data_IF_070711494263
#
_entry.id   IF_070711494263
#
_cell.length_a   1.000
_cell.length_b   1.000
_cell.length_c   1.000
_cell.angle_alpha   90.00
_cell.angle_beta   90.00
_cell.angle_gamma   90.00
#
_symmetry.space_group_name_H-M   'P 1'
#
loop_
_entity.id
_entity.type
_entity.pdbx_description
1 polymer ?
#
# COMPACT_ATOMS: atom_id res chain seq x y z
N UNK A 1 -19.31 1.33 11.60
CA UNK A 1 -19.23 0.51 10.92
C UNK A 1 -20.63 0.54 10.25
N UNK A 2 -20.51 1.18 9.12
CA UNK A 2 -22.30 1.44 7.97
C UNK A 2 -22.10 0.46 6.75
N UNK A 3 -22.72 0.01 6.42
CA UNK A 3 -23.18 -0.63 5.00
C UNK A 3 -23.53 0.65 3.83
N UNK A 4 -23.03 0.33 3.26
CA UNK A 4 -22.81 1.62 1.67
C UNK A 4 -23.21 1.39 0.44
N UNK A 5 -24.14 1.32 -0.49
CA UNK A 5 -23.77 1.08 -1.68
C UNK A 5 -22.90 1.99 -2.34
N UNK A 6 -22.32 1.44 -3.58
CA UNK A 6 -21.31 1.44 -4.15
C UNK A 6 -21.58 1.59 -5.82
N UNK A 7 -21.62 2.68 -6.26
CA UNK A 7 -21.62 3.11 -8.09
C UNK A 7 -20.98 1.90 -8.99
N UNK A 8 -19.45 2.20 -7.99
CA UNK A 8 -18.19 0.98 -9.40
C UNK A 8 -17.42 0.47 -8.22
N UNK A 9 -16.78 -0.60 -8.41
CA UNK A 9 -16.05 -0.78 -7.58
C UNK A 9 -14.33 -0.81 -7.98
N UNK A 10 -13.96 -1.11 -9.58
CA UNK A 10 -12.82 -0.66 -10.47
C UNK A 10 -12.70 0.37 -11.13
N UNK A 11 -12.47 1.55 -11.22
CA UNK A 11 -12.14 2.33 -11.70
C UNK A 11 -10.73 2.73 -12.54
N UNK A 12 -10.85 3.10 -13.95
CA UNK A 12 -9.51 2.91 -14.59
C UNK A 12 -8.27 4.54 -13.91
N UNK A 13 -7.16 4.41 -13.36
CA UNK A 13 -6.44 5.16 -13.02
C UNK A 13 -5.97 5.93 -14.55
N UNK A 14 -6.28 7.28 -14.01
CA UNK A 14 -5.84 8.49 -15.11
C UNK A 14 -4.87 8.36 -16.15
N UNK A 15 -3.26 8.05 -15.12
CA UNK A 15 -2.13 7.71 -15.82
C UNK A 15 -2.38 6.32 -15.99
N UNK A 16 -2.69 5.28 -16.64
CA UNK A 16 -2.62 3.85 -16.83
C UNK A 16 -1.83 3.08 -17.70
N UNK A 17 -1.26 2.71 -17.10
CA UNK A 17 -0.63 1.90 -15.80
C UNK A 17 0.60 2.96 -15.18
N UNK A 18 0.15 2.68 -13.75
CA UNK A 18 0.93 3.80 -13.17
C UNK A 18 2.60 3.59 -13.01
N UNK A 19 3.42 4.47 -13.07
CA UNK A 19 4.81 4.22 -13.38
C UNK A 19 5.19 3.42 -11.73
N UNK A 20 4.42 3.79 -10.29
CA UNK A 20 5.32 3.05 -9.61
C UNK A 20 5.14 1.76 -9.59
N UNK A 21 3.96 0.90 -9.55
CA UNK A 21 2.92 -0.52 -9.34
C UNK A 21 2.51 -0.77 -10.64
N UNK A 22 2.21 -0.48 -12.01
CA UNK A 22 1.66 -0.44 -12.89
C UNK A 22 0.24 -1.53 -12.84
N UNK A 23 -0.60 -0.55 -11.56
CA UNK A 23 -1.49 -0.42 -11.53
C UNK A 23 -2.26 0.49 -12.93
N UNK A 24 -3.49 -0.43 -13.33
CA UNK A 24 -4.26 0.15 -14.15
C UNK A 24 -5.72 0.41 -13.84
N UNK A 25 -5.76 -0.43 -12.89
CA UNK A 25 -7.67 -0.20 -12.37
C UNK A 25 -7.07 -0.72 -10.69
N UNK A 26 -8.00 0.88 -10.23
CA UNK A 26 -7.83 0.60 -8.70
C UNK A 26 -8.98 -0.06 -7.75
N UNK A 27 -9.07 -0.58 -7.16
CA UNK A 27 -10.16 -1.84 -6.47
C UNK A 27 -10.36 -0.75 -4.75
N UNK A 28 -11.64 -0.09 -4.90
CA UNK A 28 -11.47 0.38 -2.96
C UNK A 28 -13.08 -0.50 -2.68
N UNK A 29 -12.53 -1.40 -1.76
CA UNK A 29 -13.72 -2.23 -0.85
C UNK A 29 -14.50 -1.66 0.01
N UNK A 30 -13.57 -0.77 0.84
CA UNK A 30 -14.16 0.06 2.05
C UNK A 30 -14.08 1.27 1.55
N UNK A 31 -14.27 2.80 2.86
CA UNK A 31 -14.13 3.42 2.98
C UNK A 31 -13.77 4.17 4.98
N UNK A 32 -12.49 4.47 5.00
CA UNK A 32 -12.27 4.37 6.09
C UNK A 32 -11.21 3.82 6.44
N UNK A 33 -9.89 3.97 6.85
CA UNK A 33 -9.06 2.97 7.71
C UNK A 33 -9.17 3.00 9.23
N UNK A 34 -9.19 1.52 9.77
CA UNK A 34 -8.68 1.29 10.73
C UNK A 34 -7.27 1.16 11.39
N UNK A 35 -6.33 1.16 10.59
CA UNK A 35 -5.21 1.43 10.72
C UNK A 35 -4.51 3.07 11.09
N UNK A 36 -5.51 3.80 11.31
CA UNK A 36 -5.24 5.19 11.72
C UNK A 36 -4.11 6.02 11.71
N UNK A 37 -3.24 5.31 10.38
CA UNK A 37 -2.43 6.50 10.37
C UNK A 37 -1.97 7.84 10.13
N UNK A 38 -1.35 8.39 11.78
CA UNK A 38 -1.25 9.59 11.26
C UNK A 38 -0.93 10.78 10.27
N UNK A 39 -0.37 10.17 9.40
CA UNK A 39 -0.09 10.60 8.16
C UNK A 39 -0.95 10.55 6.75
N UNK A 40 -2.01 9.77 7.09
CA UNK A 40 -2.76 9.06 5.65
C UNK A 40 -3.51 10.04 4.65
N UNK A 41 -2.73 10.22 3.88
CA UNK A 41 -3.20 11.16 2.82
C UNK A 41 -4.97 11.00 2.36
N UNK A 42 -5.60 9.33 2.82
CA UNK A 42 -7.06 9.37 2.33
C UNK A 42 -7.59 9.92 3.60
N UNK A 43 -7.22 10.83 4.34
CA UNK A 43 -7.85 12.02 5.39
C UNK A 43 -8.36 13.58 4.50
N UNK A 44 -7.35 13.37 3.47
CA UNK A 44 -7.67 14.74 2.39
C UNK A 44 -8.96 14.69 1.71
N UNK A 45 -10.01 15.88 1.57
CA UNK A 45 -11.34 16.08 1.93
C UNK A 45 -11.44 15.95 0.12
N UNK A 46 -10.62 15.65 -0.65
CA UNK A 46 -10.22 14.98 -1.90
C UNK A 46 -10.98 13.53 -2.50
N UNK A 47 -11.00 12.66 -1.37
CA UNK A 47 -11.45 11.29 -0.45
C UNK A 47 -12.77 11.46 -0.06
N UNK A 48 -13.37 12.54 -0.09
CA UNK A 48 -14.77 12.56 0.73
C UNK A 48 -14.90 12.01 1.55
N UNK A 49 -14.38 11.64 2.68
CA UNK A 49 -14.79 10.17 3.71
C UNK A 49 -14.81 11.38 4.91
N UNK A 50 -15.88 11.73 5.42
CA UNK A 50 -16.09 12.90 6.60
C UNK A 50 -15.47 11.83 8.10
N UNK A 51 -15.69 10.84 8.75
CA UNK A 51 -15.42 10.48 9.66
C UNK A 51 -14.69 9.56 9.33
N UNK A 52 -13.27 9.12 8.83
CA UNK A 52 -12.38 8.12 8.86
C UNK A 52 -12.19 6.76 9.83
N UNK A 53 -12.75 6.78 11.04
CA UNK A 53 -12.60 6.10 12.02
C UNK A 53 -13.75 5.43 12.04
N UNK A 54 -14.96 5.58 11.36
CA UNK A 54 -16.24 5.26 10.47
C UNK A 54 -15.92 3.91 9.28
N UNK A 55 -15.51 3.24 9.43
CA UNK A 55 -15.53 2.21 8.39
C UNK A 55 -16.97 2.29 7.45
N UNK A 56 -17.17 2.34 6.32
CA UNK A 56 -18.09 2.27 5.75
C UNK A 56 -17.62 0.76 4.86
N UNK A 57 -18.89 -0.26 4.37
CA UNK A 57 -18.51 -1.37 3.87
C UNK A 57 -18.99 -1.27 2.96
N UNK A 58 -18.36 -1.44 1.16
CA UNK A 58 -20.01 -1.62 0.38
C UNK A 58 -20.62 -2.92 0.04
N UNK A 59 -21.37 -3.05 0.07
CA UNK A 59 -22.35 -4.14 0.48
C UNK A 59 -22.50 -4.93 -0.70
N UNK A 60 -22.65 -4.09 -1.66
CA UNK A 60 -23.43 -4.92 -3.20
C UNK A 60 -21.77 -4.77 -4.16
N UNK A 61 -20.40 -4.81 -3.21
CA UNK A 61 -18.99 -4.77 -3.59
C UNK A 61 -18.93 -6.03 -4.63
N UNK A 62 -19.08 -7.33 -4.26
CA UNK A 62 -18.71 -8.36 -4.95
C UNK A 62 -19.49 -8.90 -6.17
N UNK A 63 -20.83 -8.22 -5.78
CA UNK A 63 -21.54 -8.21 -7.23
C UNK A 63 -21.14 -7.29 -8.32
N UNK A 64 -20.83 -6.13 -8.27
CA UNK A 64 -20.55 -4.98 -8.68
C UNK A 64 -19.17 -5.14 -9.66
N UNK A 65 -18.25 -6.02 -8.81
CA UNK A 65 -16.97 -6.36 -9.23
C UNK A 65 -16.95 -7.62 -10.06
N UNK A 66 -17.80 -8.49 -9.83
CA UNK A 66 -17.85 -9.36 -10.76
C UNK A 66 -18.56 -9.23 -12.39
N UNK A 67 -19.52 -8.45 -12.27
CA UNK A 67 -20.29 -7.49 -13.32
C UNK A 67 -18.76 -6.85 -14.37
N UNK A 68 -18.18 -6.00 -13.25
CA UNK A 68 -17.46 -4.92 -13.91
C UNK A 68 -16.21 -6.00 -14.38
N UNK A 69 -15.72 -7.10 -13.85
CA UNK A 69 -14.35 -7.55 -14.60
C UNK A 69 -14.78 -8.86 -15.98
N UNK A 70 -16.51 -9.11 -15.57
CA UNK A 70 -16.56 -9.70 -17.09
C UNK A 70 -16.73 -9.13 -18.04
N UNK A 71 -16.96 -7.47 -17.61
CA UNK A 71 -16.93 -6.41 -18.75
C UNK A 71 -15.32 -6.13 -19.29
N UNK A 72 -14.72 -5.97 -18.73
CA UNK A 72 -13.41 -5.73 -19.03
C UNK A 72 -12.21 -6.75 -19.82
N UNK A 73 -12.41 -6.58 -21.10
CA UNK A 73 -11.53 -6.87 -21.78
C UNK A 73 -10.01 -7.05 -21.69
N UNK A 74 -9.34 -5.61 -21.09
CA UNK A 74 -8.19 -5.35 -21.19
C UNK A 74 -7.94 -6.56 -19.21
N UNK A 75 -7.05 -7.10 -19.28
CA UNK A 75 -6.54 -7.80 -18.47
C UNK A 75 -5.11 -7.25 -17.64
N UNK A 76 -5.43 -5.98 -16.72
CA UNK A 76 -4.38 -5.39 -16.58
C UNK A 76 -4.41 -5.04 -14.95
N UNK A 77 -3.49 -4.59 -14.22
CA UNK A 77 -3.26 -4.91 -13.23
C UNK A 77 -3.96 -4.32 -11.99
N UNK A 78 -4.87 -5.03 -11.19
CA UNK A 78 -5.77 -4.81 -10.35
C UNK A 78 -5.49 -4.58 -9.10
N UNK A 79 -5.10 -2.82 -8.81
CA UNK A 79 -4.17 -2.56 -7.10
C UNK A 79 -5.72 -2.18 -5.78
N UNK A 80 -5.24 -2.48 -5.27
CA UNK A 80 -5.63 -2.33 -3.36
C UNK A 80 -4.61 -1.61 -2.76
N UNK A 81 -5.21 -0.87 -1.46
CA UNK A 81 -4.69 -0.41 -0.31
C UNK A 81 -3.99 1.18 -0.81
N UNK A 82 -5.21 1.65 -1.75
CA UNK A 82 -4.84 3.20 -2.07
C UNK A 82 -5.63 4.26 -1.35
N UNK A 83 -6.72 3.66 -1.03
CA UNK A 83 -7.68 4.41 -0.10
C UNK A 83 -7.77 4.00 0.99
N UNK A 84 -7.80 3.15 1.53
CA UNK A 84 -8.11 2.45 2.45
C UNK A 84 -6.81 0.62 2.37
N UNK A 85 -6.85 0.29 3.73
CA UNK A 85 -5.83 -0.56 3.94
C UNK A 85 -7.24 -2.42 3.48
N UNK A 86 -6.49 -2.89 2.74
CA UNK A 86 -7.61 -4.28 1.94
C UNK A 86 -7.60 -5.08 3.59
N UNK A 87 -7.00 -5.44 4.47
CA UNK A 87 -6.42 -6.09 5.04
C UNK A 87 -7.06 -5.59 6.73
N UNK A 88 -7.74 -4.35 6.86
CA UNK A 88 -7.99 -4.47 7.87
C UNK A 88 -8.30 -5.23 8.89
N UNK A 89 -8.42 -4.77 10.80
CA UNK A 89 -8.93 -5.67 11.15
C UNK A 89 -10.23 -6.45 11.27
N UNK A 90 -11.49 -5.38 10.60
CA UNK A 90 -12.80 -5.85 10.06
C UNK A 90 -12.60 -7.02 9.17
N UNK A 91 -11.58 -6.82 7.73
CA UNK A 91 -11.46 -8.07 7.21
C UNK A 91 -11.18 -9.52 7.92
N UNK A 92 -10.80 -9.37 8.99
CA UNK A 92 -11.07 -10.82 9.52
C UNK A 92 -12.33 -11.33 9.61
N UNK A 93 -13.39 -10.69 9.78
CA UNK A 93 -14.68 -11.48 10.13
C UNK A 93 -15.29 -11.35 8.36
N UNK A 94 -15.68 -10.14 7.97
CA UNK A 94 -16.16 -9.63 6.69
C UNK A 94 -15.66 -10.76 5.79
N UNK A 95 -14.21 -10.85 5.16
CA UNK A 95 -13.34 -11.58 3.93
C UNK A 95 -14.26 -10.94 2.90
N UNK A 96 -14.38 -9.72 2.85
CA UNK A 96 -14.38 -8.96 1.78
C UNK A 96 -13.46 -8.81 0.03
N UNK A 97 -12.50 -8.58 1.05
CA UNK A 97 -10.93 -8.84 -0.06
C UNK A 97 -10.55 -10.14 -0.24
N UNK A 98 -10.90 -11.07 0.47
CA UNK A 98 -11.10 -12.92 -0.02
C UNK A 98 -11.62 -12.63 -1.15
N UNK A 99 -12.92 -12.63 -1.04
CA UNK A 99 -14.02 -12.90 -1.74
C UNK A 99 -13.57 -11.87 -3.03
N UNK A 100 -13.14 -11.15 -3.27
CA UNK A 100 -12.61 -10.54 -4.35
C UNK A 100 -11.75 -11.02 -5.16
N UNK A 101 -10.15 -11.40 -4.19
CA UNK A 101 -9.09 -12.22 -4.69
C UNK A 101 -10.14 -13.57 -5.67
N UNK A 102 -11.10 -14.19 -4.64
CA UNK A 102 -11.56 -15.19 -5.67
C UNK A 102 -12.63 -14.77 -7.09
N UNK A 103 -13.17 -13.78 -6.82
CA UNK A 103 -13.37 -13.39 -8.69
C UNK A 103 -12.53 -12.69 -9.47
N UNK A 104 -11.35 -12.26 -8.86
CA UNK A 104 -10.09 -11.68 -9.93
C UNK A 104 -9.40 -13.13 -10.41
N UNK A 105 -9.36 -13.86 -9.49
CA UNK A 105 -8.77 -15.49 -9.74
C UNK A 105 -9.71 -15.76 -11.11
N UNK A 106 -11.03 -16.24 -10.72
CA UNK A 106 -11.92 -16.62 -11.97
C UNK A 106 -11.83 -15.84 -12.96
N UNK A 107 -11.71 -14.69 -12.94
CA UNK A 107 -11.46 -14.08 -14.26
C UNK A 107 -10.37 -13.47 -14.55
N UNK A 108 -9.44 -13.71 -14.38
CA UNK A 108 -8.18 -14.34 -14.76
C UNK A 108 -7.10 -12.70 -14.95
N UNK A 109 -7.69 -11.89 -13.80
CA UNK A 109 -6.92 -10.44 -13.60
C UNK A 109 -5.48 -10.28 -13.09
N UNK A 110 -4.64 -9.99 -13.35
CA UNK A 110 -3.24 -9.61 -12.39
C UNK A 110 -3.59 -9.22 -10.99
N UNK A 111 -3.46 -8.94 -9.76
CA UNK A 111 -3.48 -8.51 -8.87
C UNK A 111 -2.63 -7.78 -7.94
N UNK A 112 -2.42 -6.94 -7.37
CA UNK A 112 -1.39 -5.88 -6.67
C UNK A 112 -2.16 -5.29 -5.58
N UNK A 113 -1.13 -6.35 -4.04
CA UNK A 113 -2.04 -6.06 -2.79
C UNK A 113 -0.82 -5.03 -2.49
N UNK A 114 -1.36 -3.92 -1.61
CA UNK A 114 -0.42 -2.97 -0.33
C UNK A 114 -1.33 -2.74 0.74
N UNK A 115 -0.64 -3.13 1.73
CA UNK A 115 -0.59 -3.19 3.41
C UNK A 115 0.15 -2.94 3.93
N UNK A 116 -0.19 -3.04 5.20
CA UNK A 116 0.58 -2.76 6.58
C UNK A 116 -0.18 -4.01 7.19
N UNK A 117 -0.93 -4.92 6.75
CA UNK A 117 -1.23 -5.57 7.84
C UNK A 117 -1.04 -7.47 7.42
N UNK A 118 -0.88 -7.84 8.65
CA UNK A 118 -0.38 -8.99 8.46
C UNK A 118 -1.31 -10.07 7.94
N UNK A 119 -2.73 -9.95 8.49
CA UNK A 119 -3.65 -10.84 8.05
C UNK A 119 -3.52 -11.14 6.39
N UNK A 120 -3.08 -10.46 5.44
CA UNK A 120 -2.23 -10.60 4.16
C UNK A 120 -2.23 -12.16 4.07
N UNK A 121 -1.79 -12.58 5.06
CA UNK A 121 -0.88 -14.58 5.26
C UNK A 121 -2.28 -15.43 5.30
N UNK A 122 -3.45 -14.68 5.52
CA UNK A 122 -4.52 -15.81 5.48
C UNK A 122 -4.63 -16.39 4.35
N UNK A 123 -4.96 -15.23 3.41
CA UNK A 123 -4.86 -15.47 1.79
C UNK A 123 -4.04 -15.76 0.90
N UNK A 124 -2.50 -16.59 1.27
CA UNK A 124 -1.99 -17.06 0.95
C UNK A 124 -1.87 -18.24 -0.76
N UNK A 125 -3.36 -18.70 -0.15
CA UNK A 125 -3.92 -19.79 -1.12
C UNK A 125 -4.00 -19.04 -2.15
N UNK A 126 -5.31 -18.04 -2.21
CA UNK A 126 -5.73 -17.03 -3.19
C UNK A 126 -4.73 -16.58 -3.66
N UNK A 127 -3.58 -15.90 -3.37
CA UNK A 127 -2.67 -15.03 -3.77
C UNK A 127 -1.75 -16.24 -4.11
N UNK A 128 -1.49 -17.39 -4.25
CA UNK A 128 -0.82 -18.34 -5.16
C UNK A 128 -1.45 -19.00 -6.29
N UNK A 129 -2.98 -18.80 -6.18
CA UNK A 129 -3.70 -19.18 -7.17
C UNK A 129 -3.85 -18.21 -8.21
N UNK A 130 -3.70 -16.24 -8.01
CA UNK A 130 -3.80 -15.72 -8.64
C UNK A 130 -2.59 -15.53 -9.54
N UNK A 131 -1.26 -15.85 -8.83
CA UNK A 131 0.07 -15.89 -9.47
C UNK A 131 0.36 -16.36 -10.75
N UNK A 132 -0.69 -17.31 -11.21
CA UNK A 132 -0.39 -18.03 -12.31
C UNK A 132 -0.65 -16.81 -13.33
N UNK A 133 -1.36 -16.01 -13.15
CA UNK A 133 -1.98 -14.85 -13.99
C UNK A 133 -0.64 -14.05 -13.37
N UNK A 134 -0.91 -13.67 -12.15
CA UNK A 134 0.53 -12.14 -11.69
C UNK A 134 0.02 -12.37 -10.65
N UNK A 135 0.61 -12.29 -9.21
CA UNK A 135 0.06 -11.34 -8.21
C UNK A 135 1.58 -10.62 -7.56
N UNK A 136 1.47 -9.70 -7.09
CA UNK A 136 2.42 -8.91 -6.55
C UNK A 136 1.77 -8.52 -4.88
N UNK A 137 2.35 -8.51 -3.71
CA UNK A 137 2.17 -8.07 -2.42
C UNK A 137 3.13 -7.21 -2.11
N UNK A 138 3.25 -5.82 -1.43
CA UNK A 138 4.05 -5.03 -0.76
C UNK A 138 3.20 -4.66 0.60
N UNK A 139 4.56 -4.70 1.24
CA UNK A 139 3.94 -4.25 2.32
C UNK A 139 4.77 -3.56 3.36
N UNK A 140 4.13 -2.01 3.45
CA UNK A 140 4.45 -0.77 3.67
C UNK A 140 5.01 -1.22 4.91
N UNK A 141 6.31 -0.84 5.44
CA UNK A 141 6.95 -0.42 6.52
C UNK A 141 7.71 1.12 7.10
N UNK A 142 7.24 1.99 7.67
CA UNK A 142 7.85 3.38 7.81
C UNK A 142 9.18 3.55 8.84
N UNK A 143 9.32 2.48 9.70
CA UNK A 143 10.34 2.36 10.67
C UNK A 143 10.45 1.21 11.24
N UNK A 144 11.72 0.73 11.57
CA UNK A 144 12.36 -0.42 12.06
C UNK A 144 11.74 -0.62 13.55
N UNK A 145 11.61 0.78 14.10
CA UNK A 145 11.08 0.32 15.64
C UNK A 145 9.45 0.04 15.88
N UNK A 146 9.57 -1.02 16.46
CA UNK A 146 7.96 -1.24 16.69
C UNK A 146 7.32 0.07 18.00
N UNK A 147 8.06 0.29 18.68
CA UNK A 147 7.69 1.44 19.67
C UNK A 147 7.36 2.96 18.81
N UNK A 148 7.97 3.45 17.80
CA UNK A 148 7.77 4.15 16.77
C UNK A 148 6.56 3.95 16.14
N UNK A 149 6.52 2.61 15.67
CA UNK A 149 5.42 2.04 14.44
C UNK A 149 3.93 2.38 15.24
N UNK A 150 3.94 1.84 16.46
CA UNK A 150 2.91 2.16 17.88
C UNK A 150 2.10 3.62 17.80
N UNK A 151 2.84 4.76 17.57
CA UNK A 151 2.68 6.18 17.41
C UNK A 151 2.46 6.68 16.21
N UNK A 152 2.76 5.89 14.75
CA UNK A 152 2.88 6.72 13.77
C UNK A 152 1.33 6.04 13.07
N UNK A 153 1.61 4.43 13.37
CA UNK A 153 0.21 3.67 12.75
C UNK A 153 -0.57 2.81 13.91
N UNK A 154 -0.78 3.51 14.62
CA UNK A 154 -1.27 2.51 15.92
C UNK A 154 -2.35 1.58 16.14
N UNK A 155 -3.28 1.52 14.85
CA UNK A 155 -3.91 0.45 14.39
C UNK A 155 -3.75 -0.61 13.24
N UNK A 156 -2.83 -0.38 13.08
CA UNK A 156 -1.56 -1.37 11.98
C UNK A 156 -0.75 -1.98 13.08
N UNK A 157 -0.59 -3.70 12.52
CA UNK A 157 0.04 -4.66 13.06
C UNK A 157 1.98 -3.87 13.43
N UNK A 158 2.32 -4.02 14.19
CA UNK A 158 3.69 -3.38 14.93
C UNK A 158 4.72 -3.89 13.13
N UNK A 159 5.42 -3.15 13.07
CA UNK A 159 7.18 -3.42 12.12
C UNK A 159 7.33 -4.94 11.73
N UNK A 160 7.90 -5.71 13.78
CA UNK A 160 8.04 -7.01 13.14
C UNK A 160 7.01 -7.91 13.02
N UNK A 161 5.70 -7.91 13.04
CA UNK A 161 4.91 -8.75 12.57
C UNK A 161 4.56 -8.26 11.16
N UNK A 162 4.75 -7.16 10.94
CA UNK A 162 4.80 -6.81 9.00
C UNK A 162 5.58 -7.62 8.47
N UNK A 163 7.43 -7.46 8.89
CA UNK A 163 8.16 -8.52 8.82
C UNK A 163 8.33 -10.23 8.59
N UNK A 164 7.71 -10.56 9.68
CA UNK A 164 6.99 -11.85 9.98
C UNK A 164 5.87 -12.39 8.88
N UNK A 165 5.06 -11.37 8.43
CA UNK A 165 4.66 -11.70 7.34
C UNK A 165 5.14 -11.48 6.10
N UNK A 166 5.78 -10.69 5.96
CA UNK A 166 6.48 -10.77 4.21
C UNK A 166 7.97 -11.98 3.89
N UNK A 167 8.32 -12.28 5.62
CA UNK A 167 8.75 -13.49 5.10
C UNK A 167 7.85 -14.92 5.03
N UNK A 168 6.61 -15.20 5.72
CA UNK A 168 5.29 -15.99 5.13
C UNK A 168 5.22 -16.17 3.75
N UNK A 169 5.48 -14.77 3.14
CA UNK A 169 4.52 -14.57 1.42
C UNK A 169 6.00 -14.89 0.93
N UNK A 170 6.75 -14.63 1.10
CA UNK A 170 8.23 -15.07 0.88
C UNK A 170 8.64 -16.52 0.48
N UNK A 171 8.12 -17.16 1.81
CA UNK A 171 8.87 -18.54 1.60
C UNK A 171 7.23 -19.53 1.04
N UNK A 172 6.27 -18.54 0.85
CA UNK A 172 5.15 -19.66 -0.40
C UNK A 172 5.26 -19.42 -1.33
N UNK A 173 6.55 -18.47 -1.85
CA UNK A 173 6.64 -18.56 -3.65
C UNK A 173 5.90 -17.17 -4.06
N UNK A 174 5.62 -15.94 -2.84
CA UNK A 174 4.29 -14.73 -3.36
C UNK A 174 5.62 -13.88 -3.48
N UNK A 175 5.28 -13.19 -5.00
CA UNK A 175 6.04 -12.40 -5.46
C UNK A 175 5.73 -10.92 -4.30
N UNK A 176 6.62 -10.71 -3.99
CA UNK A 176 6.64 -9.70 -2.56
C UNK A 176 7.38 -8.41 -1.93
N UNK A 177 7.14 -7.46 -1.92
CA UNK A 177 8.04 -6.05 -1.47
C UNK A 177 7.95 -5.37 -0.36
N UNK A 178 8.75 -4.45 -0.12
CA UNK A 178 8.28 -3.72 0.82
C UNK A 178 8.37 -2.36 0.66
N UNK A 179 7.21 -1.45 1.13
CA UNK A 179 7.39 0.28 0.63
C UNK A 179 7.59 0.60 1.69
N UNK A 180 8.49 1.48 2.07
CA UNK A 180 8.97 2.57 2.74
C UNK A 180 8.20 4.12 2.21
N UNK A 181 6.87 4.10 2.35
CA UNK A 181 6.33 5.38 2.32
C UNK A 181 5.48 5.28 2.90
N UNK A 182 5.51 6.54 3.78
CA UNK A 182 6.45 7.72 2.88
C UNK A 182 7.33 7.56 4.62
N UNK A 183 8.73 8.34 3.88
CA UNK A 183 9.61 8.63 4.68
C UNK A 183 9.19 9.85 5.64
N UNK A 184 8.67 10.01 6.79
CA UNK A 184 8.29 10.52 7.61
C UNK A 184 9.17 12.19 7.95
N UNK A 185 9.51 13.16 7.23
CA UNK A 185 10.68 13.98 8.21
C UNK A 185 10.84 14.35 9.45
N UNK A 186 11.80 14.72 9.95
CA UNK A 186 12.08 14.27 11.33
C UNK A 186 11.61 13.54 12.07
N UNK A 187 11.43 12.10 11.44
CA UNK A 187 11.27 11.15 12.31
C UNK A 187 11.19 9.59 11.96
N UNK A 188 10.91 9.86 10.62
CA UNK A 188 11.54 8.53 9.95
C UNK A 188 12.41 8.45 9.17
N UNK A 189 13.31 9.91 8.92
CA UNK A 189 14.22 10.17 7.98
C UNK A 189 16.11 9.73 8.33
N UNK A 190 15.89 9.34 9.48
CA UNK A 190 17.51 8.28 9.99
C UNK A 190 17.84 7.75 8.97
N UNK A 191 19.54 7.69 8.31
CA UNK A 191 20.18 6.54 7.95
C UNK A 191 19.92 5.50 8.68
N UNK A 192 20.28 5.41 9.80
CA UNK A 192 19.53 4.07 10.37
C UNK A 192 18.18 3.22 10.39
N UNK A 193 17.57 4.12 10.43
CA UNK A 193 16.04 3.55 10.29
C UNK A 193 16.15 2.94 9.14
N UNK A 194 16.19 3.26 7.56
CA UNK A 194 16.33 3.29 6.70
C UNK A 194 16.96 1.63 6.00
N UNK A 195 18.43 2.18 6.76
CA UNK A 195 19.40 1.08 6.50
C UNK A 195 18.88 -0.37 7.27
N UNK A 196 18.15 -0.04 8.48
CA UNK A 196 17.64 -1.20 9.58
C UNK A 196 15.87 -1.87 8.66
N UNK A 197 15.34 -0.98 7.92
CA UNK A 197 14.35 -1.23 7.39
C UNK A 197 14.89 -2.60 6.32
N UNK A 198 16.33 -1.91 5.21
CA UNK A 198 16.58 -2.92 4.30
C UNK A 198 16.99 -3.70 4.62
N UNK A 199 17.98 -3.82 5.08
CA UNK A 199 18.58 -5.16 5.80
C UNK A 199 17.69 -6.36 6.87
N UNK A 200 16.54 -5.55 7.36
CA UNK A 200 15.70 -6.45 7.82
C UNK A 200 14.16 -6.81 6.76
N UNK A 201 14.45 -6.40 5.70
CA UNK A 201 13.17 -7.07 4.71
C UNK A 201 13.54 -7.56 3.68
N UNK A 202 15.48 -7.59 3.44
CA UNK A 202 16.11 -8.53 2.65
C UNK A 202 15.89 -10.16 3.42
N UNK A 203 16.34 -9.97 4.65
CA UNK A 203 16.62 -11.22 5.32
C UNK A 203 15.01 -11.81 5.72
N UNK A 204 14.13 -10.93 5.47
CA UNK A 204 12.48 -11.72 5.24
C UNK A 204 12.15 -12.16 3.85
N UNK A 205 13.30 -11.80 2.85
CA UNK A 205 12.97 -12.29 1.70
C UNK A 205 12.06 -11.41 0.82
N UNK A 206 12.61 -10.21 0.87
CA UNK A 206 11.82 -9.61 -0.17
C UNK A 206 12.34 -9.29 -1.04
N UNK A 207 11.30 -8.90 -2.57
CA UNK A 207 12.05 -8.97 -3.83
C UNK A 207 12.32 -7.97 -4.20
N UNK A 208 11.55 -6.92 -4.09
CA UNK A 208 12.01 -5.47 -4.23
C UNK A 208 11.22 -4.50 -2.88
N UNK A 209 12.15 -3.33 -2.95
CA UNK A 209 11.83 -2.06 -1.75
C UNK A 209 11.69 -0.92 -2.71
N UNK A 210 10.61 -0.27 -2.51
CA UNK A 210 10.59 1.28 -2.80
C UNK A 210 10.46 1.91 -1.73
N UNK A 211 10.88 3.33 -1.58
CA UNK A 211 10.48 4.62 -0.96
C UNK A 211 10.26 5.64 -1.54
N UNK A 212 9.65 6.59 -0.65
CA UNK A 212 9.15 8.12 -1.49
C UNK A 212 9.58 8.81 0.34
N UNK A 213 10.62 9.73 -0.11
CA UNK A 213 11.73 10.82 0.53
C UNK A 213 11.13 11.88 0.93
N UNK A 214 9.63 11.96 1.42
CA UNK A 214 8.57 12.47 1.94
C UNK A 214 7.40 12.33 1.92
N UNK A 215 6.57 12.91 2.81
CA UNK A 215 4.90 12.72 2.56
C UNK A 215 4.17 13.95 1.94
N UNK A 216 3.20 13.37 1.70
CA UNK A 216 1.67 14.17 0.92
C UNK A 216 1.20 14.92 2.38
N UNK A 217 1.21 16.51 2.43
CA UNK A 217 0.65 16.90 2.84
C UNK A 217 -0.80 17.93 2.50
N UNK A 218 -1.81 17.52 2.38
CA UNK A 218 -3.02 18.25 1.48
C UNK A 218 -3.69 18.66 2.84
N UNK A 219 -4.84 19.76 2.65
CA UNK A 219 -6.08 20.37 3.42
C UNK A 219 -6.16 19.45 4.52
N UNK A 220 -7.07 18.98 5.24
CA UNK A 220 -7.66 17.91 6.39
C UNK A 220 -6.56 16.75 7.02
N UNK A 221 -6.08 16.58 5.97
CA UNK A 221 -4.79 15.19 6.29
C UNK A 221 -3.63 16.34 7.19
N UNK A 222 -2.94 17.57 6.71
CA UNK A 222 -2.04 18.22 7.09
C UNK A 222 -2.62 18.76 8.60
N UNK A 223 -3.70 19.29 8.85
CA UNK A 223 -4.20 19.52 10.03
C UNK A 223 -4.52 18.38 10.99
N UNK A 224 -4.51 17.08 10.70
CA UNK A 224 -4.94 15.84 11.53
C UNK A 224 -3.55 15.28 11.91
N UNK A 225 -2.39 15.64 10.68
CA UNK A 225 -0.96 15.02 10.57
C UNK A 225 -0.25 16.01 12.19
N UNK A 226 -0.48 17.64 11.90
CA UNK A 226 0.11 18.72 12.83
C UNK A 226 -0.93 17.92 14.11
N UNK A 227 -1.97 18.15 14.96
CA UNK A 227 -2.31 17.36 15.96
C UNK A 227 -1.57 16.55 16.41
N UNK A 228 -1.58 15.75 15.51
CA UNK A 228 -0.80 14.10 15.65
C UNK A 228 0.80 14.40 16.18
N UNK A 229 1.48 15.30 15.56
CA UNK A 229 2.99 16.01 15.66
C UNK A 229 2.96 16.60 16.92
N UNK A 230 2.12 17.84 17.51
CA UNK A 230 2.15 18.51 18.56
C UNK A 230 1.86 17.59 19.62
N UNK A 231 1.01 16.41 19.52
CA UNK A 231 0.67 15.12 20.64
C UNK A 231 1.72 14.60 20.83
N UNK A 232 2.16 13.80 20.36
CA UNK A 232 3.57 12.66 20.23
C UNK A 232 4.63 13.53 19.57
N UNK A 233 5.12 13.98 19.15
CA UNK A 233 6.66 14.89 18.70
C UNK A 233 6.96 16.26 19.05
N UNK A 234 6.47 17.26 20.73
CA UNK A 234 6.54 18.08 20.57
C UNK A 234 7.84 18.94 19.90
N UNK A 235 7.07 20.31 19.38
CA UNK A 235 8.04 21.01 18.64
C UNK A 235 8.49 21.02 17.29
N UNK A 236 7.84 19.43 16.80
CA UNK A 236 7.95 19.10 15.27
C UNK A 236 6.69 19.74 14.41
N UNK A 237 5.81 20.73 15.15
CA UNK A 237 4.77 21.46 14.63
C UNK A 237 5.49 23.20 13.83
N UNK A 238 6.74 23.53 14.54
CA UNK A 238 6.50 24.53 14.34
C UNK A 238 8.05 24.61 13.12
N UNK A 239 8.58 23.17 13.33
CA UNK A 239 9.76 22.81 11.97
C UNK A 239 9.09 22.84 10.89
N UNK A 240 7.92 21.89 10.94
CA UNK A 240 6.98 21.88 9.39
C UNK A 240 6.65 22.92 9.38
N UNK A 241 5.87 24.00 9.65
CA UNK A 241 5.23 24.88 9.09
C UNK A 241 6.41 25.43 8.53
N UNK A 242 7.38 25.97 9.40
CA UNK A 242 8.82 26.68 8.68
C UNK A 242 9.11 25.81 7.09
N UNK A 243 9.25 24.44 7.47
CA UNK A 243 10.23 24.02 5.83
C UNK A 243 9.04 24.14 4.76
N UNK A 244 8.23 23.77 5.18
CA UNK A 244 7.23 23.03 4.22
C UNK A 244 5.76 24.35 3.73
N UNK A 245 5.62 24.94 5.09
CA UNK A 245 4.43 25.85 4.64
C UNK A 245 3.46 24.97 4.34
N UNK A 246 2.77 25.29 3.20
CA UNK A 246 1.79 24.78 2.02
C UNK A 246 1.51 23.88 1.57
N UNK A 247 3.00 23.25 0.98
CA UNK A 247 3.29 22.75 0.31
C UNK A 247 2.52 21.04 0.33
N UNK A 248 2.49 20.68 -1.20
CA UNK A 248 1.68 19.29 -0.74
C UNK A 248 2.70 18.05 -1.05
N UNK A 249 4.28 18.94 -0.84
CA UNK A 249 4.90 17.59 -0.56
C UNK A 249 5.98 17.80 0.61
N UNK A 250 5.62 17.33 1.75
CA UNK A 250 7.06 17.44 2.63
C UNK A 250 7.90 16.62 2.63
N UNK A 251 8.84 16.90 1.35
CA UNK A 251 10.24 15.98 1.73
C UNK A 251 11.41 16.44 2.13
N UNK A 252 12.17 15.25 2.80
CA UNK A 252 13.24 15.06 3.83
C UNK A 252 14.40 16.08 3.46
N UNK A 253 14.64 16.53 4.48
CA UNK A 253 15.97 17.39 4.14
C UNK A 253 17.00 16.96 3.21
N UNK A 254 17.31 15.94 3.39
CA UNK A 254 18.48 15.07 2.40
C UNK A 254 17.32 14.35 1.62
N UNK A 255 16.15 14.35 0.28
CA UNK A 255 16.01 13.54 0.05
C UNK A 255 17.18 12.79 -1.37
N UNK A 256 17.80 13.33 -1.98
CA UNK A 256 19.04 12.89 -2.75
C UNK A 256 19.37 12.27 -2.40
N UNK A 257 20.05 13.06 -1.49
CA UNK A 257 20.80 11.67 -0.68
C UNK A 257 21.25 10.39 0.09
N UNK A 258 19.27 10.64 0.49
CA UNK A 258 18.72 9.65 1.05
C UNK A 258 18.91 8.70 -0.27
N UNK A 259 17.72 9.33 -0.66
CA UNK A 259 17.38 7.96 -2.20
C UNK A 259 18.79 7.36 -2.33
N UNK A 260 19.59 8.02 -3.06
CA UNK A 260 21.25 7.20 -3.57
C UNK A 260 21.67 6.24 -2.49
N UNK A 261 21.74 6.56 -1.10
CA UNK A 261 21.82 5.62 0.02
C UNK A 261 21.14 4.71 0.00
N UNK A 262 19.59 4.48 0.17
CA UNK A 262 18.86 3.67 -0.12
C UNK A 262 19.09 2.85 -1.32
N UNK A 263 19.03 3.17 -2.75
CA UNK A 263 19.43 2.24 -3.56
C UNK A 263 20.74 2.08 -3.68
N UNK A 264 21.80 2.41 -3.26
CA UNK A 264 23.24 1.53 -3.13
C UNK A 264 23.28 0.47 -2.11
N UNK A 265 22.53 0.78 -1.58
CA UNK A 265 22.50 -0.28 -0.03
C UNK A 265 21.72 -1.42 -0.58
N UNK A 266 20.58 -1.24 -0.98
CA UNK A 266 19.66 -2.31 -1.89
C UNK A 266 20.85 -2.97 -3.18
N UNK A 267 20.85 -2.27 -4.41
CA UNK A 267 22.16 -2.85 -4.74
C UNK A 267 23.08 -3.97 -4.22
N UNK A 268 24.13 -3.24 -3.05
CA UNK A 268 24.74 -3.95 -2.54
C UNK A 268 24.40 -5.59 -1.65
N UNK A 269 22.71 -5.69 -1.55
CA UNK A 269 22.18 -6.18 -0.86
C UNK A 269 21.69 -7.23 -1.89
N UNK A 270 21.73 -7.22 -3.32
CA UNK A 270 20.89 -8.12 -4.49
C UNK A 270 19.14 -7.63 -4.45
N UNK A 271 19.29 -6.45 -3.89
CA UNK A 271 17.36 -6.03 -3.51
C UNK A 271 17.08 -5.06 -5.07
N UNK A 272 15.87 -5.54 -5.39
CA UNK A 272 15.52 -4.23 -6.80
C UNK A 272 14.93 -3.41 -6.09
N UNK A 273 15.32 -1.45 -6.16
CA UNK A 273 14.85 -0.87 -6.02
C UNK A 273 13.06 -0.16 -6.85
N UNK A 274 12.56 -1.45 -7.75
CA UNK A 274 11.59 -1.20 -8.65
C UNK A 274 11.14 -2.52 -8.46
N UNK A 275 9.81 -2.68 -8.65
CA UNK A 275 8.98 -3.97 -8.97
C UNK A 275 8.47 -4.06 -10.24
N UNK A 276 8.91 -5.34 -10.80
CA UNK A 276 7.84 -5.93 -11.56
C UNK A 276 7.18 -6.01 -11.91
N UNK A 277 6.70 -5.50 -12.99
CA UNK A 277 4.70 -5.10 -13.75
C UNK A 277 4.43 -6.18 -14.14
N UNK A 278 3.37 -6.35 -14.22
CA UNK A 278 2.53 -7.63 -15.02
C UNK A 278 2.79 -7.18 -16.35
N UNK A 279 3.07 -8.35 -17.22
CA UNK A 279 3.32 -8.19 -18.72
C UNK A 279 2.21 -8.66 -19.62
N UNK A 280 1.24 -8.50 -20.19
CA UNK A 280 0.27 -9.08 -21.06
C UNK A 280 1.16 -10.48 -21.81
N UNK A 281 0.20 -11.42 -22.02
CA UNK A 281 0.88 -12.14 -22.79
C UNK A 281 1.15 -11.73 -24.38
N UNK A 282 1.80 -12.04 -25.33
CA UNK A 282 1.57 -11.57 -26.58
C UNK A 282 0.93 -12.04 -27.48
N UNK A 283 -0.36 -11.33 -27.75
CA UNK A 283 -1.33 -12.30 -28.76
C UNK A 283 -0.63 -13.22 -29.62
N UNK A 284 -1.00 -14.51 -30.09
CA UNK A 284 -0.64 -15.53 -30.70
C UNK A 284 -1.38 -15.35 -31.71
N UNK A 285 -1.02 -14.72 -32.67
CA UNK A 285 -1.81 -14.58 -33.88
C UNK A 285 -2.12 -16.12 -34.93
N UNK A 286 -3.23 -16.56 -33.97
CA UNK A 286 -4.07 -17.80 -34.94
C UNK A 286 -3.33 -17.63 -36.41
N UNK A 287 -2.53 -18.39 -36.90
CA UNK A 287 -2.09 -18.43 -38.34
C UNK A 287 -3.35 -19.08 -38.70
N UNK A 288 -4.03 -18.52 -39.65
CA UNK A 288 -5.40 -18.76 -40.56
C UNK A 288 -4.57 -19.71 -41.34
N UNK A 289 -4.49 -21.28 -41.64
CA UNK A 289 -4.14 -21.99 -42.48
C UNK A 289 -5.31 -23.37 -42.32
#
# INVERSE_FOLDING_TARGET
MEKIQAKSILSKLKNAPDSWFGITYNMNLYRGCQHQCIYCDSRSECYRIADFTNIQIKENALSLLELELKKKRLKATIGTGSMNDPYMPVEKQIELTRNALRLIYQHRFPVHVITKSALVVRDVDMLKDISHTYTAVSITITTADDSLSRIIEPGAPVTSERLHALKALSEAGIYCGVLIMPVLPFITDTAQNIRSIVEQSAKAGAHYMMAAMGVTLRDRQRDYYYQKLDRYFPGLVPKYQARFGEQYMAAIPDAYGMQSSFNDLCHSMGMATQMKFYTPPTPQQLSLF
#
